data_IF_013981077477
#
_entry.id   IF_013981077477
#
_cell.length_a   1.000
_cell.length_b   1.000
_cell.length_c   1.000
_cell.angle_alpha   90.00
_cell.angle_beta   90.00
_cell.angle_gamma   90.00
#
_symmetry.space_group_name_H-M   'P 1'
#
loop_
_entity.id
_entity.type
_entity.pdbx_description
1 polymer ?
#
# COMPACT_ATOMS: atom_id res chain seq x y z
N UNK A 1 -31.48 -54.06 50.12
CA UNK A 1 -31.89 -52.77 49.21
C UNK A 1 -32.65 -52.36 50.60
N UNK A 2 -31.28 -51.21 50.66
CA UNK A 2 -31.58 -49.85 51.60
C UNK A 2 -31.74 -48.56 51.37
N UNK A 3 -33.21 -48.34 51.10
CA UNK A 3 -33.69 -47.04 50.59
C UNK A 3 -32.81 -46.07 51.15
N UNK A 4 -32.51 -45.18 50.53
CA UNK A 4 -31.36 -44.24 50.94
C UNK A 4 -32.68 -43.29 51.98
N UNK A 5 -32.48 -42.75 53.06
CA UNK A 5 -33.36 -42.09 53.81
C UNK A 5 -32.77 -40.75 53.16
N UNK A 6 -34.15 -40.05 52.71
CA UNK A 6 -33.97 -38.75 52.43
C UNK A 6 -33.76 -38.02 53.13
N UNK A 7 -32.68 -37.10 53.66
CA UNK A 7 -33.13 -35.99 54.66
C UNK A 7 -33.36 -35.13 54.04
N UNK A 8 -33.98 -34.39 54.44
CA UNK A 8 -34.71 -33.22 53.31
C UNK A 8 -33.42 -32.35 53.56
N UNK A 9 -32.80 -31.93 54.28
CA UNK A 9 -31.30 -30.77 54.59
C UNK A 9 -30.46 -31.65 53.25
N UNK A 10 -30.24 -32.97 53.39
CA UNK A 10 -29.00 -33.01 52.53
C UNK A 10 -29.60 -33.07 50.90
N UNK A 11 -30.77 -33.51 50.85
CA UNK A 11 -31.64 -33.49 49.27
C UNK A 11 -31.56 -31.76 48.76
N UNK A 12 -31.89 -31.00 49.52
CA UNK A 12 -32.12 -29.36 49.59
C UNK A 12 -30.67 -28.84 49.21
N UNK A 13 -29.39 -29.38 49.51
CA UNK A 13 -28.19 -28.93 49.72
C UNK A 13 -27.74 -29.45 48.57
N UNK A 14 -28.21 -30.62 48.09
CA UNK A 14 -27.56 -31.50 46.86
C UNK A 14 -27.83 -31.03 45.57
N UNK A 15 -29.61 -30.25 45.77
CA UNK A 15 -30.69 -29.33 44.32
C UNK A 15 -29.62 -27.89 44.33
N UNK A 16 -29.44 -27.66 45.70
CA UNK A 16 -28.90 -26.38 45.29
C UNK A 16 -27.43 -25.95 45.09
N UNK A 17 -27.00 -27.28 44.91
CA UNK A 17 -25.19 -27.09 45.10
C UNK A 17 -24.81 -28.17 44.05
N UNK A 18 -25.42 -28.41 42.98
CA UNK A 18 -25.24 -29.06 41.87
C UNK A 18 -24.05 -29.50 41.04
N UNK A 19 -23.04 -28.10 41.12
CA UNK A 19 -21.53 -28.05 40.45
C UNK A 19 -20.67 -29.01 42.14
N UNK A 20 -21.03 -28.96 43.17
CA UNK A 20 -20.13 -29.47 43.98
C UNK A 20 -20.57 -30.67 44.24
N UNK A 21 -21.74 -31.24 44.39
CA UNK A 21 -22.88 -32.24 44.95
C UNK A 21 -22.21 -33.39 44.25
N UNK A 22 -21.84 -33.64 43.38
CA UNK A 22 -21.24 -34.89 42.72
C UNK A 22 -19.21 -35.34 43.08
N UNK A 23 -18.97 -34.53 44.33
CA UNK A 23 -17.71 -34.54 45.03
C UNK A 23 -18.23 -34.99 46.21
N UNK A 24 -19.11 -35.13 46.76
CA UNK A 24 -19.77 -34.84 48.08
C UNK A 24 -20.41 -36.49 48.00
N UNK A 25 -19.92 -37.39 48.74
CA UNK A 25 -20.75 -39.63 49.36
C UNK A 25 -21.20 -38.66 50.43
N UNK A 26 -22.37 -38.70 51.10
CA UNK A 26 -23.25 -39.06 52.30
C UNK A 26 -23.11 -40.89 52.28
N UNK A 27 -22.72 -41.52 53.94
CA UNK A 27 -22.56 -42.51 53.81
C UNK A 27 -23.41 -42.82 55.57
N UNK A 28 -24.46 -43.37 55.63
CA UNK A 28 -24.90 -43.64 57.15
C UNK A 28 -24.32 -44.94 57.83
N UNK A 29 -24.01 -44.45 58.70
CA UNK A 29 -23.10 -45.54 59.97
C UNK A 29 -24.65 -45.85 60.81
N UNK A 30 -24.02 -47.36 61.35
CA UNK A 30 -24.88 -48.13 61.74
C UNK A 30 -25.10 -47.68 63.32
N UNK A 31 -24.68 -46.64 63.75
CA UNK A 31 -24.10 -46.06 65.03
C UNK A 31 -23.32 -47.00 65.86
N UNK A 32 -21.75 -47.36 64.99
CA UNK A 32 -20.50 -47.90 65.73
C UNK A 32 -19.77 -46.76 65.85
N UNK A 33 -19.72 -46.75 66.86
CA UNK A 33 -19.23 -45.27 67.39
C UNK A 33 -17.25 -45.00 67.48
N UNK A 34 -16.70 -46.12 67.13
CA UNK A 34 -15.31 -46.22 66.11
C UNK A 34 -15.39 -45.59 65.26
N UNK A 35 -16.62 -46.30 64.64
CA UNK A 35 -16.26 -45.40 62.94
C UNK A 35 -16.58 -43.97 62.93
N UNK A 36 -17.72 -43.44 64.27
CA UNK A 36 -18.46 -42.19 64.15
C UNK A 36 -17.02 -41.04 64.68
N UNK A 37 -15.68 -41.45 65.65
CA UNK A 37 -14.44 -40.80 65.75
C UNK A 37 -14.11 -40.64 65.19
N UNK A 38 -13.86 -42.13 63.79
CA UNK A 38 -12.68 -42.11 62.80
C UNK A 38 -13.32 -40.55 62.00
N UNK A 39 -14.59 -40.75 62.00
CA UNK A 39 -15.30 -39.44 60.56
C UNK A 39 -15.59 -38.19 61.44
N UNK A 40 -15.30 -38.13 62.68
CA UNK A 40 -14.78 -36.21 63.29
C UNK A 40 -14.07 -35.94 63.13
N UNK A 41 -12.57 -37.38 63.35
CA UNK A 41 -11.17 -37.10 62.60
C UNK A 41 -11.03 -36.60 61.38
N UNK A 42 -11.88 -37.64 60.15
CA UNK A 42 -11.74 -37.11 58.88
C UNK A 42 -11.95 -36.00 58.55
N UNK A 43 -13.60 -35.55 59.25
CA UNK A 43 -14.13 -34.38 59.38
C UNK A 43 -13.06 -32.87 59.13
N UNK A 44 -12.99 -33.25 60.59
CA UNK A 44 -11.36 -32.07 60.96
C UNK A 44 -10.16 -31.79 59.66
N UNK A 45 -9.87 -33.29 59.68
CA UNK A 45 -9.18 -33.53 58.40
C UNK A 45 -9.58 -32.44 56.59
N UNK A 46 -10.67 -32.83 56.70
CA UNK A 46 -11.51 -32.12 55.13
C UNK A 46 -11.42 -30.82 55.58
N UNK A 47 -11.51 -30.02 56.44
CA UNK A 47 -11.70 -28.82 57.16
C UNK A 47 -10.31 -28.21 57.10
N UNK A 48 -9.56 -28.74 57.38
CA UNK A 48 -8.15 -27.99 57.01
C UNK A 48 -7.52 -27.89 55.55
N UNK A 49 -7.76 -29.31 55.10
CA UNK A 49 -7.67 -29.48 53.94
C UNK A 49 -7.94 -28.45 52.54
N UNK A 50 -9.57 -28.06 53.48
CA UNK A 50 -10.28 -27.63 52.63
C UNK A 50 -9.64 -25.67 52.53
N UNK A 51 -9.27 -25.38 54.31
CA UNK A 51 -9.03 -24.21 54.28
C UNK A 51 -7.43 -23.64 53.49
N UNK A 52 -6.84 -24.87 53.74
CA UNK A 52 -5.59 -24.82 52.76
C UNK A 52 -5.69 -24.39 50.92
N UNK A 53 -6.70 -25.71 50.39
CA UNK A 53 -6.79 -25.40 49.25
C UNK A 53 -7.45 -23.74 48.65
N UNK A 54 -8.65 -23.68 49.69
CA UNK A 54 -8.71 -21.99 49.72
C UNK A 54 -7.58 -20.97 49.74
N UNK A 55 -7.27 -21.07 50.93
CA UNK A 55 -5.93 -20.08 50.75
C UNK A 55 -4.97 -20.17 49.63
N UNK A 56 -4.84 -21.58 48.95
CA UNK A 56 -3.83 -21.57 47.73
C UNK A 56 -4.41 -20.79 46.63
N UNK A 57 -6.12 -21.00 46.35
CA UNK A 57 -6.88 -20.65 45.08
C UNK A 57 -6.59 -18.86 45.37
N UNK A 58 -7.07 -18.27 46.50
CA UNK A 58 -6.87 -17.05 46.70
C UNK A 58 -5.66 -16.38 46.70
N UNK A 59 -4.36 -16.81 46.58
CA UNK A 59 -3.45 -16.45 46.33
C UNK A 59 -3.30 -16.16 44.63
N UNK A 60 -4.06 -17.27 43.97
CA UNK A 60 -3.50 -17.65 42.93
C UNK A 60 -4.29 -16.73 42.38
N UNK A 61 -5.69 -16.06 42.97
CA UNK A 61 -6.77 -15.14 42.62
C UNK A 61 -6.08 -14.13 42.25
N UNK A 62 -5.41 -13.11 43.85
CA UNK A 62 -4.14 -12.34 43.20
C UNK A 62 -3.34 -12.18 42.43
N UNK A 63 -2.61 -13.28 41.80
CA UNK A 63 -1.53 -13.05 40.96
C UNK A 63 -2.53 -13.06 39.51
N UNK A 64 -3.76 -13.71 39.25
CA UNK A 64 -4.21 -13.27 38.32
C UNK A 64 -4.92 -12.14 38.29
N UNK A 65 -5.28 -11.43 39.63
CA UNK A 65 -5.49 -9.70 39.03
C UNK A 65 -4.75 -9.23 39.34
N UNK A 66 -3.15 -9.35 39.57
CA UNK A 66 -2.18 -8.29 39.20
C UNK A 66 -1.38 -8.77 37.86
N UNK A 67 -2.06 -9.83 37.06
CA UNK A 67 -1.19 -10.16 35.71
C UNK A 67 -2.45 -9.25 34.70
N UNK A 68 -3.99 -9.11 35.34
CA UNK A 68 -4.33 -8.22 34.75
C UNK A 68 -4.24 -6.76 34.57
N UNK A 69 -4.16 -6.40 35.78
CA UNK A 69 -3.23 -4.99 35.93
C UNK A 69 -2.16 -4.33 35.03
N UNK A 70 -1.17 -5.43 35.19
CA UNK A 70 0.12 -5.58 34.49
C UNK A 70 -0.18 -5.26 33.00
N UNK A 71 -1.06 -6.33 32.44
CA UNK A 71 -1.23 -5.97 30.75
C UNK A 71 -2.09 -5.08 30.21
N UNK A 72 -3.13 -4.57 31.40
CA UNK A 72 -4.10 -3.62 30.50
C UNK A 72 -2.88 -2.19 31.15
N UNK A 73 -2.17 -2.33 31.60
CA UNK A 73 -1.52 -0.56 31.86
C UNK A 73 0.09 -0.93 31.16
N UNK A 74 0.26 -1.69 30.88
CA UNK A 74 1.08 -1.93 29.54
C UNK A 74 0.87 -0.98 28.62
N UNK A 75 1.47 -0.17 27.96
CA UNK A 75 1.42 0.51 26.58
C UNK A 75 1.14 -0.45 25.36
N UNK A 76 0.12 0.31 24.53
CA UNK A 76 0.19 -0.52 23.54
C UNK A 76 1.41 0.29 22.82
N UNK A 77 1.90 -1.13 21.64
CA UNK A 77 3.07 -1.07 21.27
C UNK A 77 2.21 -0.36 19.56
N UNK A 78 2.79 1.10 19.62
CA UNK A 78 2.33 2.01 18.65
C UNK A 78 3.43 1.63 17.45
N UNK A 79 2.52 1.91 16.12
CA UNK A 79 3.72 1.05 14.94
C UNK A 79 4.00 2.70 14.79
N UNK A 80 5.64 2.29 14.37
CA UNK A 80 6.12 3.71 13.91
C UNK A 80 5.88 4.29 12.95
N UNK A 81 6.89 5.42 12.22
CA UNK A 81 7.21 5.48 10.99
C UNK A 81 7.30 4.14 10.05
N UNK A 82 6.89 4.00 9.17
CA UNK A 82 7.67 2.68 7.79
C UNK A 82 8.80 3.67 7.25
N UNK A 83 9.95 3.27 7.85
CA UNK A 83 11.11 4.11 7.38
C UNK A 83 11.76 3.02 6.13
N UNK A 84 11.27 1.71 5.72
CA UNK A 84 12.31 0.59 5.07
C UNK A 84 12.24 1.03 3.75
N UNK A 85 12.90 0.59 2.48
CA UNK A 85 13.20 0.56 1.52
C UNK A 85 12.27 -0.42 1.11
N UNK A 86 12.57 -1.70 1.71
CA UNK A 86 12.19 -3.02 1.42
C UNK A 86 10.71 -3.09 1.91
N UNK A 87 9.66 -3.09 1.30
CA UNK A 87 8.05 -3.43 1.79
C UNK A 87 8.05 -4.60 2.60
N UNK A 88 8.85 -5.41 2.37
CA UNK A 88 8.97 -6.90 3.05
C UNK A 88 9.10 -6.36 4.50
N UNK A 89 10.30 -5.59 4.68
CA UNK A 89 10.82 -5.03 6.19
C UNK A 89 9.39 -4.10 6.31
N UNK A 90 8.96 -3.27 6.25
CA UNK A 90 7.59 -2.39 6.73
C UNK A 90 6.73 -3.09 7.54
N UNK A 91 6.52 -4.98 6.29
CA UNK A 91 5.38 -5.78 6.55
C UNK A 91 5.73 -6.62 7.71
N UNK A 92 7.00 -6.60 8.00
CA UNK A 92 7.58 -7.69 9.32
C UNK A 92 7.23 -6.70 10.54
N UNK A 93 7.97 -5.19 10.54
CA UNK A 93 7.44 -4.48 11.85
C UNK A 93 5.73 -4.62 11.47
N UNK A 94 4.66 -4.45 10.73
CA UNK A 94 3.55 -4.26 10.73
C UNK A 94 3.05 -5.55 11.63
N UNK A 95 3.15 -6.73 11.73
CA UNK A 95 3.36 -8.10 12.43
C UNK A 95 4.07 -8.06 13.46
N UNK A 96 4.97 -7.56 13.85
CA UNK A 96 5.43 -7.52 15.28
C UNK A 96 4.63 -6.13 16.38
N UNK A 97 4.04 -5.50 15.89
CA UNK A 97 2.95 -4.73 16.43
C UNK A 97 1.66 -5.68 16.77
N UNK A 98 1.08 -5.87 15.37
CA UNK A 98 -0.17 -6.81 15.78
C UNK A 98 0.05 -8.30 16.75
N UNK A 99 1.04 -8.98 16.31
CA UNK A 99 1.79 -9.89 17.63
C UNK A 99 1.98 -9.54 18.67
N UNK A 100 2.05 -8.43 19.34
CA UNK A 100 2.39 -7.95 20.53
C UNK A 100 1.03 -7.59 21.17
N UNK A 101 0.04 -6.97 20.25
CA UNK A 101 -1.47 -6.47 20.59
C UNK A 101 -2.01 -7.44 20.51
N UNK A 102 -1.98 -8.24 19.96
CA UNK A 102 -3.06 -10.23 20.30
C UNK A 102 -2.21 -10.97 20.88
N UNK A 103 -0.91 -10.95 21.62
CA UNK A 103 -0.86 -11.50 22.85
C UNK A 103 -1.22 -10.91 24.04
N UNK A 104 -0.92 -9.52 24.04
CA UNK A 104 -1.57 -8.64 25.25
C UNK A 104 -3.29 -9.26 25.58
N UNK A 105 -3.84 -9.07 23.97
CA UNK A 105 -5.49 -9.01 24.39
C UNK A 105 -5.78 -10.76 24.77
N UNK A 106 -4.90 -11.72 24.09
CA UNK A 106 -5.27 -12.82 24.52
C UNK A 106 -4.94 -13.31 26.07
N UNK A 107 -3.48 -12.62 26.37
CA UNK A 107 -3.33 -12.76 27.72
C UNK A 107 -4.21 -12.46 28.64
N UNK A 108 -5.16 -11.07 28.19
CA UNK A 108 -6.42 -10.41 29.01
C UNK A 108 -7.55 -11.66 29.42
N UNK A 109 -7.36 -11.96 28.49
CA UNK A 109 -9.02 -13.22 28.14
C UNK A 109 -8.49 -14.28 29.24
N UNK A 110 -6.66 -14.65 28.80
CA UNK A 110 -6.40 -16.29 29.73
C UNK A 110 -6.55 -15.77 31.35
N UNK A 111 -6.24 -14.86 31.55
CA UNK A 111 -6.20 -14.12 33.28
C UNK A 111 -7.57 -13.60 33.73
N UNK A 112 -8.51 -13.56 32.63
CA UNK A 112 -9.80 -13.23 33.17
C UNK A 112 -10.67 -14.60 33.38
N UNK A 113 -10.50 -15.34 32.34
CA UNK A 113 -11.09 -16.64 32.92
C UNK A 113 -10.59 -17.06 33.65
N UNK A 114 -9.26 -17.55 33.95
CA UNK A 114 -8.90 -17.81 34.86
C UNK A 114 -9.33 -17.46 36.39
N UNK A 115 -9.05 -16.08 36.26
CA UNK A 115 -9.97 -15.60 37.74
C UNK A 115 -11.13 -15.88 37.96
N UNK A 116 -12.45 -16.03 36.79
CA UNK A 116 -13.54 -16.49 37.22
C UNK A 116 -13.55 -17.92 37.46
N UNK A 117 -12.68 -18.74 37.26
CA UNK A 117 -12.33 -19.98 37.71
C UNK A 117 -12.44 -19.77 38.85
N UNK A 118 -11.19 -19.64 39.25
CA UNK A 118 -10.68 -19.32 40.62
C UNK A 118 -11.91 -18.46 41.33
N UNK A 119 -12.51 -17.61 41.73
CA UNK A 119 -13.95 -17.55 42.35
C UNK A 119 -14.90 -18.33 42.28
N UNK A 120 -15.22 -18.88 41.07
CA UNK A 120 -16.03 -20.04 41.32
C UNK A 120 -15.86 -21.25 42.85
N UNK A 121 -14.06 -21.33 42.56
CA UNK A 121 -14.01 -22.66 43.01
C UNK A 121 -13.18 -21.93 44.36
N UNK A 122 -13.41 -21.23 44.90
CA UNK A 122 -13.03 -20.39 46.12
C UNK A 122 -14.88 -20.50 46.90
N UNK A 123 -16.00 -19.94 46.24
CA UNK A 123 -17.37 -20.47 46.44
C UNK A 123 -17.61 -21.72 46.65
N UNK A 124 -16.89 -22.60 45.95
CA UNK A 124 -17.46 -24.00 46.31
C UNK A 124 -16.80 -25.04 47.84
N UNK A 125 -15.34 -23.94 48.01
CA UNK A 125 -14.76 -24.38 49.19
C UNK A 125 -15.90 -24.02 50.16
N UNK A 126 -16.07 -22.64 50.17
CA UNK A 126 -16.92 -21.89 50.95
C UNK A 126 -18.67 -22.74 51.70
N UNK A 127 -18.91 -23.06 49.87
CA UNK A 127 -20.04 -23.86 50.16
C UNK A 127 -19.83 -25.47 51.03
N UNK A 128 -18.83 -25.85 50.90
CA UNK A 128 -18.47 -27.45 51.47
C UNK A 128 -18.46 -26.97 52.85
N UNK A 129 -17.23 -25.77 53.58
CA UNK A 129 -17.11 -25.35 54.69
C UNK A 129 -18.49 -25.25 55.27
N UNK A 130 -19.48 -24.76 54.64
CA UNK A 130 -20.79 -24.59 55.22
C UNK A 130 -21.19 -25.85 55.74
N UNK A 131 -21.54 -26.60 54.70
CA UNK A 131 -21.87 -28.10 55.15
C UNK A 131 -20.95 -28.89 56.05
N UNK A 132 -19.74 -28.94 55.77
CA UNK A 132 -18.86 -29.56 56.69
C UNK A 132 -19.46 -29.05 58.28
N UNK A 133 -19.77 -27.65 58.89
CA UNK A 133 -20.20 -26.77 60.04
C UNK A 133 -21.57 -27.25 60.17
N UNK A 134 -21.99 -27.60 59.27
CA UNK A 134 -23.59 -27.91 59.47
C UNK A 134 -24.36 -28.81 60.53
N UNK A 135 -24.71 -28.26 61.76
CA UNK A 135 -24.90 -28.80 63.24
C UNK A 135 -26.39 -29.51 62.76
N UNK A 136 -27.32 -29.31 61.22
CA UNK A 136 -28.30 -29.68 61.40
C UNK A 136 -28.27 -31.83 60.70
N UNK A 137 -27.06 -31.56 60.43
CA UNK A 137 -26.73 -33.17 59.57
C UNK A 137 -26.50 -33.85 60.89
N UNK A 138 -26.84 -35.10 61.24
CA UNK A 138 -27.22 -36.19 62.20
C UNK A 138 -25.78 -36.55 62.43
N UNK A 139 -25.70 -36.50 63.55
CA UNK A 139 -24.22 -37.72 63.63
C UNK A 139 -24.12 -38.97 63.10
N UNK A 140 -24.98 -39.63 62.55
CA UNK A 140 -24.56 -41.10 62.03
C UNK A 140 -24.44 -40.98 60.78
N UNK A 141 -24.40 -39.72 59.65
CA UNK A 141 -24.02 -39.41 58.78
C UNK A 141 -22.67 -38.78 58.39
N UNK A 142 -21.73 -39.51 57.36
CA UNK A 142 -20.18 -39.30 56.97
C UNK A 142 -20.71 -38.82 55.71
N UNK A 143 -19.87 -36.97 55.65
CA UNK A 143 -19.44 -36.77 54.55
C UNK A 143 -17.96 -37.23 53.87
N UNK A 144 -18.30 -37.92 52.90
CA UNK A 144 -16.83 -37.88 52.07
C UNK A 144 -16.85 -37.14 50.96
N UNK A 145 -15.22 -36.07 50.70
CA UNK A 145 -15.31 -35.59 49.88
C UNK A 145 -13.99 -36.52 48.97
N UNK A 146 -14.23 -36.41 47.86
CA UNK A 146 -13.76 -36.90 46.37
C UNK A 146 -12.49 -36.07 46.43
N UNK A 147 -11.22 -36.70 47.07
CA UNK A 147 -9.78 -36.62 46.21
C UNK A 147 -9.57 -35.25 45.56
N UNK A 148 -10.22 -35.41 44.37
CA UNK A 148 -10.04 -34.30 43.01
C UNK A 148 -10.75 -33.18 43.03
N UNK A 149 -12.06 -33.10 44.09
CA UNK A 149 -12.06 -31.71 44.40
C UNK A 149 -11.20 -30.76 45.14
N UNK A 150 -10.03 -31.12 45.79
CA UNK A 150 -8.75 -30.25 46.30
C UNK A 150 -7.88 -29.99 44.69
N UNK A 151 -8.28 -30.57 43.86
CA UNK A 151 -7.39 -30.46 42.48
C UNK A 151 -7.43 -29.34 42.07
N UNK A 152 -7.12 -28.36 41.76
CA UNK A 152 -7.35 -27.29 40.76
C UNK A 152 -7.45 -27.47 38.99
N UNK A 153 -8.26 -28.01 38.36
CA UNK A 153 -7.78 -28.21 37.42
C UNK A 153 -7.76 -27.38 36.03
N UNK A 154 -6.62 -27.08 35.53
CA UNK A 154 -7.30 -25.87 34.35
C UNK A 154 -8.10 -26.21 33.16
N UNK A 155 -8.95 -25.94 33.33
CA UNK A 155 -9.79 -25.93 31.71
C UNK A 155 -9.38 -26.42 30.25
N UNK A 156 -9.95 -27.21 29.73
CA UNK A 156 -9.50 -27.32 28.30
C UNK A 156 -9.13 -26.31 27.12
N UNK A 157 -10.17 -24.91 28.01
CA UNK A 157 -10.21 -23.48 27.36
C UNK A 157 -9.78 -22.62 26.93
N UNK A 158 -8.76 -22.52 29.11
CA UNK A 158 -7.36 -21.74 29.41
C UNK A 158 -5.94 -22.68 29.20
N UNK A 159 -6.02 -24.28 28.91
CA UNK A 159 -5.21 -24.93 27.64
C UNK A 159 -4.69 -24.64 26.85
N UNK A 160 -5.60 -24.33 26.07
CA UNK A 160 -5.73 -23.83 24.37
C UNK A 160 -5.35 -22.27 24.55
N UNK A 161 -6.06 -21.51 25.30
CA UNK A 161 -5.26 -20.32 25.56
C UNK A 161 -3.76 -20.09 25.72
N UNK A 162 -3.30 -20.66 26.55
CA UNK A 162 -1.97 -21.00 27.11
C UNK A 162 -1.34 -21.47 26.41
N UNK A 163 -1.40 -22.18 25.61
CA UNK A 163 -0.61 -22.81 24.19
C UNK A 163 -0.55 -21.64 23.05
N UNK A 164 -1.53 -21.23 23.09
CA UNK A 164 -1.54 -19.93 21.82
C UNK A 164 -0.83 -18.73 22.01
N UNK A 165 -0.97 -18.35 23.40
CA UNK A 165 -0.58 -17.27 23.53
C UNK A 165 1.69 -17.71 23.74
N UNK A 166 1.69 -19.04 24.26
CA UNK A 166 3.61 -19.76 24.31
C UNK A 166 3.71 -19.69 22.56
N UNK A 167 2.74 -19.81 21.71
CA UNK A 167 3.04 -19.97 20.51
C UNK A 167 3.16 -18.86 19.32
N UNK A 168 2.48 -17.89 20.07
CA UNK A 168 2.55 -16.18 19.78
C UNK A 168 3.79 -15.59 20.18
N UNK A 169 4.66 -15.99 21.44
CA UNK A 169 5.61 -15.25 22.09
C UNK A 169 6.57 -16.00 20.88
N UNK A 170 7.11 -17.09 20.89
CA UNK A 170 7.96 -17.52 19.89
C UNK A 170 8.06 -17.50 18.85
N UNK A 171 6.68 -16.71 18.77
CA UNK A 171 7.03 -16.13 16.73
C UNK A 171 7.26 -14.38 16.89
N UNK A 172 6.82 -14.46 18.20
CA UNK A 172 6.69 -12.92 18.35
C UNK A 172 8.68 -12.51 18.42
N UNK A 173 9.01 -13.48 19.31
CA UNK A 173 10.79 -13.19 19.96
C UNK A 173 11.50 -13.46 18.46
N UNK A 174 11.70 -14.27 17.34
CA UNK A 174 11.85 -14.89 16.47
C UNK A 174 11.91 -13.63 15.82
N UNK A 175 10.47 -12.99 15.19
CA UNK A 175 10.59 -11.90 14.30
C UNK A 175 10.96 -10.60 15.14
N UNK A 176 11.16 -10.75 16.24
CA UNK A 176 11.54 -9.60 17.17
C UNK A 176 13.01 -9.21 16.86
N UNK A 177 13.50 -10.52 16.62
CA UNK A 177 15.23 -10.78 16.72
C UNK A 177 15.68 -10.09 15.12
N UNK A 178 14.32 -10.70 14.21
CA UNK A 178 14.78 -10.36 12.48
C UNK A 178 15.00 -9.10 12.24
N UNK A 179 14.04 -8.21 13.18
CA UNK A 179 13.38 -7.04 12.55
C UNK A 179 14.85 -6.13 13.56
N UNK A 180 15.01 -6.24 14.15
CA UNK A 180 16.14 -5.85 15.00
C UNK A 180 17.99 -5.94 14.38
N UNK A 181 17.59 -6.39 13.30
CA UNK A 181 19.03 -6.69 11.86
C UNK A 181 18.36 -5.68 11.03
N UNK A 182 17.56 -5.26 10.59
CA UNK A 182 17.26 -3.56 10.02
C UNK A 182 17.76 -3.00 10.13
N UNK A 183 18.58 -2.17 9.18
CA UNK A 183 19.14 -0.98 8.95
C UNK A 183 17.94 0.28 8.40
N UNK A 184 17.59 1.05 8.98
CA UNK A 184 17.07 2.34 8.57
C UNK A 184 17.61 2.71 7.22
N UNK A 185 17.18 3.04 6.20
CA UNK A 185 17.87 3.91 5.29
C UNK A 185 18.62 5.11 5.39
N UNK A 186 19.27 5.59 4.86
CA UNK A 186 19.82 6.64 4.21
C UNK A 186 18.78 8.08 4.53
N UNK A 187 18.30 8.19 3.96
CA UNK A 187 17.14 9.22 3.76
C UNK A 187 16.20 9.02 4.88
N UNK A 188 15.98 8.18 5.86
CA UNK A 188 15.29 8.81 6.99
C UNK A 188 16.08 8.78 8.01
N UNK A 189 17.21 8.47 7.96
CA UNK A 189 18.49 8.87 9.37
C UNK A 189 19.63 10.41 8.85
N UNK A 190 19.94 10.18 7.56
CA UNK A 190 20.55 11.55 6.88
C UNK A 190 19.73 11.96 5.77
N UNK A 191 18.87 12.77 5.79
CA UNK A 191 18.18 13.36 4.41
C UNK A 191 18.79 14.00 3.49
N UNK A 192 20.00 14.88 4.29
CA UNK A 192 21.29 15.83 3.59
C UNK A 192 21.74 15.20 2.37
N UNK A 193 22.50 14.26 3.39
CA UNK A 193 23.33 13.01 2.54
C UNK A 193 23.18 12.43 1.90
N UNK A 194 21.81 12.13 2.13
CA UNK A 194 20.75 10.74 0.93
C UNK A 194 20.32 11.91 -0.01
N UNK A 195 20.81 12.95 -0.35
CA UNK A 195 20.07 13.93 -1.24
C UNK A 195 21.69 14.16 -1.80
N UNK A 196 22.70 14.52 -1.28
CA UNK A 196 23.43 14.75 -1.85
C UNK A 196 24.30 13.60 -2.24
N UNK A 197 23.99 12.24 -2.44
CA UNK A 197 24.26 11.30 -2.61
C UNK A 197 23.20 11.09 -4.14
N UNK A 198 22.36 10.99 -3.87
CA UNK A 198 21.39 11.32 -5.06
C UNK A 198 21.45 12.10 -5.94
N UNK A 199 21.68 13.72 -5.82
CA UNK A 199 21.99 14.40 -7.33
C UNK A 199 23.38 14.24 -7.67
N UNK A 200 24.50 14.00 -6.97
CA UNK A 200 25.72 13.65 -7.78
C UNK A 200 25.89 12.42 -8.49
N UNK A 201 25.15 11.69 -8.44
CA UNK A 201 24.99 10.26 -9.10
C UNK A 201 24.30 10.61 -9.98
N UNK A 202 22.77 11.22 -9.58
CA UNK A 202 21.96 11.59 -11.21
C UNK A 202 22.44 12.33 -12.32
N UNK A 203 23.51 13.61 -11.74
CA UNK A 203 24.36 14.08 -13.21
C UNK A 203 25.21 13.40 -13.62
N UNK A 204 25.54 12.39 -13.68
CA UNK A 204 25.78 10.99 -14.96
C UNK A 204 25.27 10.84 -15.79
N UNK A 205 23.39 11.01 -15.57
CA UNK A 205 22.45 10.59 -16.22
C UNK A 205 21.68 11.92 -17.33
N UNK A 206 22.36 13.25 -16.96
CA UNK A 206 21.57 14.21 -17.36
C UNK A 206 21.80 14.40 -18.86
N UNK A 207 20.74 14.20 -19.53
CA UNK A 207 20.70 14.63 -21.16
C UNK A 207 20.46 16.83 -20.82
N UNK A 208 22.32 17.10 -21.08
CA UNK A 208 22.28 18.78 -20.80
C UNK A 208 21.16 19.52 -21.51
N UNK A 209 21.13 18.44 -23.18
CA UNK A 209 20.65 19.15 -24.20
C UNK A 209 19.32 19.89 -23.49
N UNK A 210 18.28 18.71 -23.16
CA UNK A 210 17.27 18.63 -22.90
C UNK A 210 16.77 19.00 -21.01
N UNK A 211 18.22 19.30 -20.73
CA UNK A 211 18.21 19.28 -18.91
C UNK A 211 17.14 18.71 -18.36
N UNK A 212 17.37 17.30 -18.53
CA UNK A 212 16.22 16.74 -18.48
C UNK A 212 16.68 14.77 -17.99
N UNK A 213 16.38 14.18 -17.27
CA UNK A 213 17.07 12.55 -16.99
C UNK A 213 15.66 12.03 -16.60
N UNK A 214 15.59 10.87 -16.90
CA UNK A 214 14.38 9.53 -16.99
C UNK A 214 14.74 9.43 -15.62
N UNK A 215 13.23 8.59 -15.24
CA UNK A 215 13.01 8.32 -13.78
C UNK A 215 14.36 7.34 -13.42
N UNK A 216 14.20 7.74 -12.10
CA UNK A 216 15.52 6.92 -11.10
C UNK A 216 15.06 6.34 -9.82
N UNK A 217 15.58 5.24 -9.26
CA UNK A 217 15.23 4.73 -7.94
C UNK A 217 15.69 5.14 -6.75
N UNK A 218 15.82 6.21 -6.45
CA UNK A 218 16.30 7.15 -5.82
C UNK A 218 14.90 8.34 -5.19
N UNK A 219 13.83 8.29 -6.32
CA UNK A 219 13.05 9.13 -6.35
C UNK A 219 11.62 8.86 -5.03
N UNK A 220 11.58 6.93 -5.13
CA UNK A 220 10.79 6.56 -4.36
C UNK A 220 11.37 6.53 -2.81
N UNK A 221 12.33 6.70 -2.06
CA UNK A 221 12.65 7.33 -0.99
C UNK A 221 12.91 9.07 -1.00
N UNK A 222 12.79 9.20 -1.71
CA UNK A 222 12.39 10.66 -1.78
C UNK A 222 10.87 10.97 -1.43
N UNK A 223 10.27 10.59 -2.08
CA UNK A 223 8.36 10.38 -2.03
C UNK A 223 8.34 10.15 -0.55
N UNK A 224 8.80 8.73 0.09
CA UNK A 224 8.90 8.42 1.23
C UNK A 224 9.06 9.17 2.17
N UNK A 225 10.00 9.88 2.32
CA UNK A 225 10.24 11.24 3.13
C UNK A 225 9.45 12.47 3.50
N UNK A 226 8.86 12.60 2.10
CA UNK A 226 7.70 13.54 1.78
C UNK A 226 7.05 13.28 3.35
N UNK A 227 6.48 12.34 2.48
CA UNK A 227 5.01 11.48 2.91
C UNK A 227 4.77 10.96 4.28
N UNK A 228 6.24 10.21 4.77
CA UNK A 228 5.35 9.18 5.84
C UNK A 228 5.88 10.09 7.29
N UNK A 229 5.26 11.37 7.15
CA UNK A 229 5.48 12.21 8.30
C UNK A 229 6.92 12.16 9.16
N UNK A 230 7.45 11.99 8.43
CA UNK A 230 9.28 12.15 9.24
C UNK A 230 9.60 13.91 9.22
N UNK A 231 9.22 14.36 8.04
CA UNK A 231 9.51 16.05 7.74
C UNK A 231 7.76 16.72 7.43
N UNK A 232 8.00 17.75 7.45
CA UNK A 232 6.70 18.56 7.06
C UNK A 232 6.80 19.06 5.35
N UNK A 233 7.33 18.23 4.89
CA UNK A 233 7.42 18.44 3.15
C UNK A 233 6.46 18.04 2.63
N UNK A 234 5.55 17.22 3.23
CA UNK A 234 4.20 16.46 2.66
C UNK A 234 3.30 17.07 2.92
N UNK A 235 3.25 17.95 4.19
CA UNK A 235 2.54 19.54 4.59
C UNK A 235 2.11 20.14 3.39
N UNK A 236 3.29 20.96 3.20
CA UNK A 236 3.85 21.69 2.13
C UNK A 236 3.73 21.95 0.93
N UNK A 237 3.73 20.77 0.57
CA UNK A 237 2.99 20.06 -0.76
C UNK A 237 1.72 19.98 -1.07
N UNK A 238 1.27 19.19 0.22
CA UNK A 238 -0.01 19.19 -0.16
C UNK A 238 -0.88 20.57 -0.02
N UNK A 239 -0.63 21.80 0.53
CA UNK A 239 -0.59 23.30 1.19
C UNK A 239 -1.13 23.40 -0.41
N UNK A 240 0.43 23.21 -1.11
CA UNK A 240 0.47 23.63 -2.87
C UNK A 240 -0.59 23.68 -3.47
N UNK A 241 -0.42 21.45 -3.26
CA UNK A 241 -1.44 20.88 -4.38
C UNK A 241 -3.28 21.91 -4.55
N UNK A 242 -3.28 22.25 -3.20
CA UNK A 242 -4.60 23.12 -2.98
C UNK A 242 -4.75 23.81 -3.60
N UNK A 243 -3.59 24.76 -4.08
CA UNK A 243 -3.89 26.28 -4.87
C UNK A 243 -4.17 25.71 -6.64
N UNK A 244 -4.38 24.42 -6.99
CA UNK A 244 -4.78 24.20 -8.26
C UNK A 244 -5.81 24.33 -8.55
N UNK A 245 -6.72 24.63 -7.33
CA UNK A 245 -7.61 24.73 -7.75
C UNK A 245 -8.28 26.37 -7.87
N UNK A 246 -7.69 27.45 -7.64
CA UNK A 246 -7.67 28.61 -7.37
C UNK A 246 -6.82 29.56 -8.14
N UNK A 247 -5.83 29.01 -8.73
CA UNK A 247 -4.66 30.07 -9.25
C UNK A 247 -4.83 28.93 -10.89
N UNK A 248 -4.32 29.75 -11.33
CA UNK A 248 -4.01 30.26 -13.23
C UNK A 248 -2.73 29.32 -13.03
N UNK A 249 -2.67 28.52 -14.48
CA UNK A 249 -1.53 27.45 -14.08
C UNK A 249 -0.27 28.13 -14.18
N UNK A 250 -0.16 29.22 -14.89
CA UNK A 250 1.46 29.44 -15.31
C UNK A 250 2.15 29.79 -13.91
N UNK A 251 0.69 30.73 -12.84
CA UNK A 251 0.95 31.26 -11.56
C UNK A 251 1.69 29.93 -10.28
N UNK A 252 0.69 28.89 -10.76
CA UNK A 252 0.54 28.07 -10.15
C UNK A 252 2.11 26.82 -10.28
N UNK A 253 2.50 26.91 -11.79
CA UNK A 253 3.35 26.48 -12.18
C UNK A 253 5.36 27.05 -11.70
N UNK A 254 4.76 28.04 -11.29
CA UNK A 254 5.84 29.13 -10.71
C UNK A 254 5.97 28.67 -8.89
N UNK A 255 4.93 28.75 -8.54
CA UNK A 255 4.68 28.42 -6.99
C UNK A 255 5.24 27.10 -6.56
N UNK A 256 5.06 25.52 -7.69
CA UNK A 256 5.80 24.51 -7.55
C UNK A 256 6.95 24.73 -7.76
N UNK A 257 7.62 24.72 -8.86
CA UNK A 257 9.19 25.56 -8.90
C UNK A 257 9.57 25.66 -7.31
N UNK A 258 9.37 26.94 -6.97
CA UNK A 258 9.88 27.52 -6.15
C UNK A 258 9.77 27.20 -4.65
N UNK A 259 8.56 26.25 -4.41
CA UNK A 259 8.25 25.34 -3.13
C UNK A 259 9.66 24.30 -3.47
N UNK A 260 9.67 22.95 -4.69
CA UNK A 260 10.40 22.60 -5.00
C UNK A 260 12.19 22.69 -4.84
N UNK A 261 12.46 23.79 -5.50
CA UNK A 261 13.97 24.72 -4.83
C UNK A 261 14.03 24.46 -3.46
N UNK A 262 12.75 25.35 -2.73
CA UNK A 262 13.02 25.40 -1.22
C UNK A 262 13.07 24.15 -0.30
N UNK A 263 12.70 22.79 -0.98
CA UNK A 263 12.65 21.87 -0.18
C UNK A 263 14.12 21.03 -0.60
N UNK A 264 14.96 21.70 -1.60
CA UNK A 264 16.19 20.89 -1.92
C UNK A 264 17.01 21.60 -0.25
N UNK A 265 17.67 20.54 0.08
CA UNK A 265 18.65 20.77 1.28
C UNK A 265 20.24 21.91 0.82
N UNK A 266 20.52 22.20 1.87
CA UNK A 266 21.88 22.70 1.19
C UNK A 266 22.01 23.34 0.50
N UNK A 267 20.87 23.90 -0.62
CA UNK A 267 21.11 24.62 -1.38
C UNK A 267 22.52 25.15 -2.64
N UNK A 268 23.39 25.89 -1.59
CA UNK A 268 24.81 26.27 -1.48
C UNK A 268 25.81 25.24 -2.07
N UNK A 269 25.53 24.10 -1.57
CA UNK A 269 26.37 23.11 -1.29
C UNK A 269 26.45 22.64 -2.89
N UNK A 270 25.38 22.63 -3.77
CA UNK A 270 25.35 22.01 -5.02
C UNK A 270 25.21 22.92 -6.12
N UNK A 271 25.96 21.74 -7.33
CA UNK A 271 26.32 22.77 -8.48
C UNK A 271 24.50 22.67 -9.27
N UNK A 272 25.04 24.39 -10.38
CA UNK A 272 23.68 24.14 -11.03
C UNK A 272 23.19 22.65 -11.48
N UNK A 273 24.11 22.14 -12.46
CA UNK A 273 23.14 20.63 -12.75
C UNK A 273 22.26 19.79 -11.60
N UNK A 274 22.99 20.17 -10.38
CA UNK A 274 22.73 19.00 -9.12
C UNK A 274 21.60 19.95 -8.68
N UNK A 275 21.37 21.12 -8.53
CA UNK A 275 20.02 21.78 -8.01
C UNK A 275 18.82 22.07 -9.35
N UNK A 276 19.70 21.48 -10.58
CA UNK A 276 18.46 21.59 -11.76
C UNK A 276 17.55 20.24 -11.59
N UNK A 277 18.48 19.07 -11.52
CA UNK A 277 17.76 17.65 -11.62
C UNK A 277 17.05 17.85 -9.74
N UNK A 278 17.51 18.19 -8.77
CA UNK A 278 16.83 18.68 -7.56
C UNK A 278 15.43 19.03 -7.77
N UNK A 279 15.53 19.86 -8.35
CA UNK A 279 14.23 20.70 -8.74
C UNK A 279 13.40 19.64 -9.65
N UNK A 280 14.13 19.05 -10.44
CA UNK A 280 13.08 17.87 -11.42
C UNK A 280 12.25 16.80 -10.59
N UNK A 281 12.88 16.23 -9.56
CA UNK A 281 12.93 15.17 -8.80
C UNK A 281 11.67 15.69 -7.82
N UNK A 282 11.69 16.70 -7.46
CA UNK A 282 10.72 17.31 -6.65
C UNK A 282 9.04 18.08 -7.44
N UNK A 283 10.06 18.25 -8.49
CA UNK A 283 8.25 18.23 -9.42
C UNK A 283 7.95 17.18 -9.41
N UNK A 284 8.27 16.17 -10.17
CA UNK A 284 8.24 14.97 -10.02
C UNK A 284 6.70 14.64 -9.00
N UNK A 285 7.78 14.67 -7.89
CA UNK A 285 7.15 14.53 -6.42
C UNK A 285 5.93 15.26 -6.05
N UNK A 286 5.88 16.35 -6.76
CA UNK A 286 4.47 17.18 -6.16
C UNK A 286 3.50 16.74 -7.19
N UNK A 287 3.75 16.29 -8.80
CA UNK A 287 3.02 16.11 -9.46
C UNK A 287 2.05 14.60 -9.48
N UNK A 288 2.65 14.00 -8.99
CA UNK A 288 2.58 12.56 -8.64
C UNK A 288 1.76 12.77 -7.35
N UNK A 289 1.79 13.73 -6.16
CA UNK A 289 0.75 13.96 -5.12
C UNK A 289 -0.28 14.56 -5.88
N UNK A 290 -0.01 15.55 -6.79
CA UNK A 290 -1.18 16.23 -7.55
C UNK A 290 -2.47 15.05 -8.44
N UNK A 291 -1.63 14.08 -8.88
CA UNK A 291 -2.44 12.73 -9.43
C UNK A 291 -3.38 12.24 -8.74
N UNK A 292 -2.56 11.89 -7.49
CA UNK A 292 -3.09 11.04 -6.36
C UNK A 292 -4.40 12.11 -5.81
N UNK A 293 -4.66 13.29 -5.87
CA UNK A 293 -5.60 14.34 -5.13
C UNK A 293 -6.33 14.89 -6.07
N UNK A 294 -6.48 15.18 -7.41
CA UNK A 294 -7.05 16.17 -8.35
C UNK A 294 -7.01 15.07 -9.84
N UNK A 295 -7.10 14.42 -10.24
CA UNK A 295 -6.58 14.00 -10.91
C UNK A 295 -7.13 14.16 -12.50
N UNK A 296 -8.96 14.34 -11.78
CA UNK A 296 -9.77 15.10 -12.92
C UNK A 296 -9.77 16.75 -13.49
N UNK A 297 -8.49 17.06 -12.51
CA UNK A 297 -8.25 18.23 -12.81
C UNK A 297 -7.00 18.80 -13.90
N UNK A 298 -6.01 17.64 -13.44
CA UNK A 298 -4.66 17.25 -14.53
C UNK A 298 -5.71 16.59 -16.20
N UNK A 299 -6.33 15.86 -15.87
CA UNK A 299 -6.95 15.25 -17.07
C UNK A 299 -8.29 15.49 -17.05
N UNK A 300 -8.21 16.38 -18.19
CA UNK A 300 -9.93 16.65 -18.53
C UNK A 300 -10.46 15.66 -19.98
N UNK A 301 -11.22 14.98 -19.37
CA UNK A 301 -12.06 14.00 -20.56
C UNK A 301 -12.45 14.27 -21.77
N UNK A 302 -11.89 14.17 -23.04
CA UNK A 302 -12.82 14.66 -24.00
C UNK A 302 -13.86 13.61 -24.12
N UNK A 303 -14.96 14.40 -24.61
CA UNK A 303 -16.49 13.61 -25.00
C UNK A 303 -15.81 13.00 -26.51
N UNK A 304 -15.96 11.62 -27.17
CA UNK A 304 -16.26 11.44 -28.02
C UNK A 304 -15.01 11.45 -28.90
N UNK A 305 -13.76 11.63 -28.02
CA UNK A 305 -12.17 11.60 -28.98
C UNK A 305 -12.03 10.23 -29.39
N UNK A 306 -12.50 9.33 -28.66
CA UNK A 306 -12.28 7.56 -28.84
C UNK A 306 -12.91 6.91 -29.90
N UNK A 307 -13.63 7.39 -29.82
CA UNK A 307 -15.36 7.00 -31.30
C UNK A 307 -14.25 7.61 -32.50
N UNK A 308 -14.16 8.94 -32.45
CA UNK A 308 -13.80 10.24 -33.61
C UNK A 308 -12.28 9.30 -34.02
N UNK A 309 -11.61 9.20 -32.76
CA UNK A 309 -9.86 8.36 -33.37
C UNK A 309 -9.70 7.00 -34.09
N UNK A 310 -11.07 6.13 -33.39
CA UNK A 310 -11.08 4.63 -33.89
C UNK A 310 -11.75 4.86 -35.12
N UNK A 311 -12.59 6.07 -36.02
CA UNK A 311 -13.04 6.12 -37.26
C UNK A 311 -11.66 6.68 -37.71
N UNK A 312 -11.21 7.48 -37.53
CA UNK A 312 -9.66 8.01 -38.45
C UNK A 312 -8.58 6.84 -38.67
N UNK A 313 -8.32 6.07 -37.23
CA UNK A 313 -7.94 5.09 -37.44
C UNK A 313 -8.01 3.96 -38.41
N UNK A 314 -9.11 3.56 -39.18
CA UNK A 314 -9.57 2.81 -39.78
C UNK A 314 -9.60 3.41 -41.49
N UNK A 315 -9.55 4.85 -41.24
CA UNK A 315 -9.19 5.03 -42.62
C UNK A 315 -8.01 4.61 -43.60
N UNK A 316 -8.31 4.22 -45.23
CA UNK A 316 -7.14 3.66 -45.99
C UNK A 316 -6.27 4.81 -45.64
N UNK A 317 -4.77 4.68 -45.61
CA UNK A 317 -3.27 5.45 -46.17
C UNK A 317 -3.36 6.42 -47.18
N UNK A 318 -3.96 6.21 -47.95
CA UNK A 318 -4.24 7.27 -49.59
C UNK A 318 -4.89 8.61 -48.70
N UNK A 319 -5.47 8.52 -47.95
CA UNK A 319 -6.52 10.24 -47.13
C UNK A 319 -5.40 10.47 -46.69
N UNK A 320 -4.56 10.10 -46.04
CA UNK A 320 -3.52 10.92 -45.39
C UNK A 320 -2.08 11.72 -45.92
N UNK A 321 -1.76 11.33 -47.64
CA UNK A 321 -1.02 11.97 -48.09
C UNK A 321 0.31 11.48 -47.60
N UNK A 322 0.83 10.78 -47.05
CA UNK A 322 1.81 9.91 -46.84
C UNK A 322 3.53 10.42 -47.65
N UNK A 323 4.31 10.99 -46.70
CA UNK A 323 5.24 11.35 -47.62
C UNK A 323 6.08 10.29 -48.34
N UNK A 324 6.14 9.74 -49.41
CA UNK A 324 7.05 8.94 -50.47
C UNK A 324 8.31 8.57 -49.62
N UNK A 325 8.84 7.57 -49.79
CA UNK A 325 9.97 6.83 -49.44
C UNK A 325 10.42 7.25 -47.74
N UNK A 326 9.46 8.03 -46.59
CA UNK A 326 9.68 8.10 -45.73
C UNK A 326 8.95 7.42 -44.60
N UNK A 327 6.82 7.21 -45.67
CA UNK A 327 6.27 6.15 -44.92
C UNK A 327 7.02 5.11 -44.81
N UNK A 328 5.68 3.91 -43.79
CA UNK A 328 5.92 2.45 -43.83
C UNK A 328 5.64 2.24 -45.17
N UNK A 329 6.17 1.28 -45.42
CA UNK A 329 5.59 0.20 -46.69
C UNK A 329 4.27 -0.27 -46.40
N UNK A 330 3.15 0.29 -47.32
CA UNK A 330 1.82 -0.16 -47.07
C UNK A 330 1.05 -0.36 -48.78
N UNK A 331 -0.22 -0.74 -48.69
CA UNK A 331 -1.06 -0.86 -49.56
C UNK A 331 -1.93 0.73 -49.37
N UNK A 332 -2.09 1.44 -50.70
CA UNK A 332 -2.84 1.94 -50.68
C UNK A 332 -4.27 2.33 -49.48
N UNK A 333 -5.05 0.71 -49.60
CA UNK A 333 -6.38 1.05 -49.12
C UNK A 333 -6.47 0.31 -47.69
N UNK A 334 -5.30 -0.16 -47.52
CA UNK A 334 -4.91 -0.54 -45.97
C UNK A 334 -5.30 0.59 -44.98
N UNK A 335 -5.98 0.37 -43.79
CA UNK A 335 -5.84 1.16 -42.16
C UNK A 335 -4.59 1.98 -42.34
N UNK A 336 -4.49 3.28 -42.25
CA UNK A 336 -3.00 3.70 -41.10
C UNK A 336 -2.73 3.13 -40.11
N UNK A 337 -3.74 2.81 -39.44
CA UNK A 337 -3.22 2.28 -38.13
C UNK A 337 -2.47 1.07 -38.27
N UNK A 338 -2.99 0.04 -39.22
CA UNK A 338 -2.37 -0.90 -39.27
C UNK A 338 -0.87 -1.06 -39.89
N UNK A 339 -0.77 -0.21 -40.62
CA UNK A 339 0.37 0.23 -41.71
C UNK A 339 1.48 0.99 -40.71
N UNK A 340 1.22 1.81 -40.03
CA UNK A 340 2.50 2.28 -38.82
C UNK A 340 2.48 1.26 -37.76
N UNK A 341 1.46 0.51 -37.74
CA UNK A 341 1.62 -0.58 -36.24
C UNK A 341 2.54 -1.97 -36.24
N UNK A 342 2.22 -2.23 -37.86
CA UNK A 342 2.78 -3.84 -38.12
C UNK A 342 4.78 -3.01 -38.54
N UNK A 343 4.60 -2.08 -39.19
CA UNK A 343 6.30 -1.28 -39.47
C UNK A 343 7.07 -1.56 -38.57
N UNK A 344 8.34 -2.39 -38.89
CA UNK A 344 9.69 -2.79 -37.38
C UNK A 344 10.41 -1.34 -37.36
N UNK A 345 10.28 -0.40 -38.04
CA UNK A 345 10.79 1.03 -37.46
C UNK A 345 10.04 2.22 -36.86
N UNK A 346 8.62 2.18 -37.22
CA UNK A 346 7.75 3.00 -36.51
C UNK A 346 7.28 2.75 -35.50
N UNK A 347 7.22 1.26 -35.07
CA UNK A 347 6.65 0.59 -33.64
C UNK A 347 7.24 1.37 -32.68
N UNK A 348 9.14 1.61 -32.95
CA UNK A 348 9.37 2.33 -31.54
C UNK A 348 8.62 4.01 -31.33
N UNK A 349 8.52 4.73 -31.84
CA UNK A 349 7.60 5.96 -31.76
C UNK A 349 6.38 5.75 -31.61
N UNK A 350 5.75 4.82 -31.86
CA UNK A 350 4.55 4.43 -31.46
C UNK A 350 4.38 3.94 -30.03
N UNK A 351 5.01 3.13 -29.45
CA UNK A 351 5.19 2.81 -28.39
C UNK A 351 5.72 3.61 -27.13
N UNK A 352 6.57 5.06 -27.83
CA UNK A 352 6.82 6.14 -27.14
C UNK A 352 5.82 6.70 -26.72
N UNK A 353 4.98 7.29 -27.91
CA UNK A 353 3.92 8.11 -27.89
C UNK A 353 2.82 7.38 -27.07
N UNK A 354 2.44 6.14 -26.82
CA UNK A 354 1.39 4.99 -26.16
C UNK A 354 2.48 5.21 -24.57
N UNK A 355 3.63 5.44 -24.18
CA UNK A 355 3.89 5.73 -22.72
C UNK A 355 3.78 6.99 -22.67
N UNK A 356 3.28 8.02 -22.88
CA UNK A 356 2.84 9.22 -22.30
C UNK A 356 1.61 9.14 -21.43
N UNK A 357 0.79 8.17 -21.92
CA UNK A 357 -0.09 7.98 -20.47
C UNK A 357 -0.11 7.12 -19.35
N UNK A 358 1.35 6.61 -19.31
CA UNK A 358 1.79 6.37 -17.75
C UNK A 358 2.76 7.57 -16.62
N UNK A 359 2.85 8.20 -17.77
CA UNK A 359 3.50 9.60 -17.13
C UNK A 359 2.33 10.69 -16.18
N UNK A 360 2.81 11.10 -14.74
CA UNK A 360 2.23 11.96 -14.14
C UNK A 360 2.42 13.31 -13.81
N UNK A 361 3.31 13.52 -14.90
CA UNK A 361 4.33 14.89 -14.84
C UNK A 361 4.36 15.34 -16.30
N UNK A 362 4.20 16.65 -16.67
CA UNK A 362 3.96 17.11 -18.08
C UNK A 362 5.59 17.11 -18.81
N UNK A 363 6.23 17.07 -18.19
CA UNK A 363 8.09 17.20 -18.21
C UNK A 363 8.24 15.32 -19.26
N UNK A 364 7.35 14.83 -18.04
CA UNK A 364 8.04 13.25 -18.76
C UNK A 364 7.45 12.66 -19.90
N UNK A 365 5.88 13.72 -20.15
CA UNK A 365 5.38 13.30 -21.06
C UNK A 365 5.55 13.82 -22.69
N UNK A 366 6.04 15.11 -22.50
CA UNK A 366 7.26 15.92 -23.21
C UNK A 366 8.10 14.94 -23.67
N UNK A 367 8.92 14.79 -22.69
CA UNK A 367 10.23 13.50 -23.03
C UNK A 367 9.73 12.40 -23.97
N UNK A 368 8.08 12.33 -23.98
CA UNK A 368 7.95 10.81 -24.56
C UNK A 368 7.60 11.41 -25.82
N UNK A 369 7.05 12.35 -25.79
CA UNK A 369 6.64 12.83 -27.09
C UNK A 369 7.70 13.41 -27.94
N UNK A 370 9.44 13.91 -27.25
CA UNK A 370 10.40 14.26 -27.98
C UNK A 370 10.78 13.04 -28.52
N UNK A 371 10.89 11.93 -27.82
CA UNK A 371 11.45 10.64 -28.15
C UNK A 371 10.64 9.66 -29.04
N UNK A 372 9.18 10.18 -29.72
CA UNK A 372 8.50 9.93 -30.08
C UNK A 372 8.51 10.57 -31.65
N UNK A 373 9.17 11.75 -31.71
CA UNK A 373 9.93 12.69 -33.00
C UNK A 373 11.10 12.19 -33.43
N UNK A 374 11.85 12.02 -32.29
CA UNK A 374 13.31 11.15 -33.12
C UNK A 374 13.31 9.58 -33.90
N UNK A 375 12.09 9.35 -32.85
CA UNK A 375 12.19 8.04 -33.19
C UNK A 375 11.52 8.09 -34.77
N UNK A 376 10.58 8.93 -35.31
CA UNK A 376 9.61 8.86 -36.92
C UNK A 376 11.43 9.42 -37.51
N UNK A 377 11.63 10.47 -37.38
CA UNK A 377 13.00 11.03 -38.27
C UNK A 377 14.09 9.52 -38.32
N UNK A 378 14.18 8.94 -37.23
CA UNK A 378 14.73 7.60 -37.50
C UNK A 378 14.34 6.58 -38.13
N UNK A 379 12.71 6.60 -37.97
CA UNK A 379 12.15 5.60 -38.60
C UNK A 379 12.42 5.75 -39.95
N UNK A 380 11.65 7.24 -40.44
CA UNK A 380 12.32 8.02 -41.76
C UNK A 380 12.63 7.75 -42.55
N UNK A 381 14.05 8.16 -42.20
CA UNK A 381 15.50 7.59 -42.71
C UNK A 381 16.05 6.02 -42.95
N UNK A 382 15.23 5.09 -42.36
CA UNK A 382 15.82 3.77 -42.21
C UNK A 382 15.02 3.36 -43.79
N UNK A 383 13.44 3.76 -43.56
CA UNK A 383 12.64 3.68 -45.09
C UNK A 383 13.45 4.00 -46.47
N UNK A 384 14.30 5.31 -46.32
CA UNK A 384 14.84 5.90 -47.18
C UNK A 384 15.77 5.35 -47.61
N UNK A 385 16.24 4.49 -47.17
CA UNK A 385 17.55 3.79 -47.05
C UNK A 385 17.38 2.73 -47.53
N UNK A 386 16.29 1.89 -47.47
CA UNK A 386 15.85 0.65 -47.71
C UNK A 386 17.23 -0.33 -48.00
N UNK A 387 17.90 -0.31 -46.37
CA UNK A 387 19.09 -1.22 -46.03
C UNK A 387 20.30 -1.01 -46.84
N UNK A 388 20.70 0.27 -47.33
CA UNK A 388 21.82 1.46 -47.00
C UNK A 388 22.39 1.51 -45.74
N UNK A 389 23.72 1.90 -46.10
CA UNK A 389 24.25 2.12 -45.02
C UNK A 389 24.17 3.46 -44.98
N UNK A 390 23.75 4.59 -44.01
CA UNK A 390 23.30 5.67 -43.80
C UNK A 390 25.09 6.45 -43.74
N UNK A 391 25.43 7.81 -44.41
CA UNK A 391 25.82 8.81 -44.39
C UNK A 391 25.60 9.49 -43.21
N UNK A 392 27.05 10.51 -43.13
CA UNK A 392 26.43 11.29 -41.52
C UNK A 392 25.28 12.81 -42.58
N UNK A 393 25.46 12.92 -43.95
CA UNK A 393 24.57 13.95 -44.07
C UNK A 393 23.09 13.51 -44.44
N UNK A 394 22.87 12.21 -44.54
CA UNK A 394 21.62 11.87 -44.39
C UNK A 394 21.25 11.57 -42.67
N UNK A 395 22.46 11.55 -42.21
CA UNK A 395 21.81 11.78 -40.89
C UNK A 395 21.22 12.80 -40.53
N UNK A 396 21.92 14.17 -40.96
CA UNK A 396 21.85 15.60 -40.64
C UNK A 396 20.43 15.83 -41.39
N UNK A 397 20.06 14.98 -42.48
CA UNK A 397 18.92 15.49 -43.10
C UNK A 397 17.68 15.07 -42.36
N UNK A 398 16.99 16.09 -41.23
CA UNK A 398 16.23 15.75 -40.70
C UNK A 398 14.85 16.06 -41.59
N UNK A 399 13.53 15.32 -41.21
CA UNK A 399 11.99 15.69 -42.13
C UNK A 399 11.33 16.97 -42.01
N UNK A 400 11.23 17.76 -42.97
CA UNK A 400 10.51 19.03 -43.00
C UNK A 400 9.31 18.50 -41.94
N UNK A 401 9.16 19.93 -41.85
CA UNK A 401 7.86 19.58 -40.71
C UNK A 401 6.52 19.05 -41.28
N UNK A 402 5.96 19.08 -42.53
CA UNK A 402 4.98 18.97 -43.08
C UNK A 402 5.33 17.20 -43.16
N UNK A 403 6.19 16.49 -43.57
CA UNK A 403 6.00 15.10 -43.30
C UNK A 403 6.55 14.56 -42.24
N UNK A 404 7.15 15.14 -40.95
CA UNK A 404 7.51 14.87 -39.67
C UNK A 404 5.90 14.97 -39.04
N UNK A 405 5.11 16.14 -39.29
CA UNK A 405 3.43 16.37 -38.55
C UNK A 405 2.76 15.05 -39.34
N UNK A 406 2.96 14.65 -40.90
CA UNK A 406 2.18 13.57 -41.20
C UNK A 406 2.25 12.24 -40.76
N UNK A 407 3.70 12.09 -40.61
CA UNK A 407 4.10 10.89 -39.87
C UNK A 407 3.75 10.68 -38.56
N UNK A 408 3.74 11.52 -37.67
CA UNK A 408 3.33 11.63 -36.26
C UNK A 408 1.74 11.60 -36.12
N UNK A 409 1.03 11.88 -37.02
CA UNK A 409 -0.78 12.02 -36.86
C UNK A 409 -0.38 10.15 -36.93
N UNK A 410 0.39 9.39 -38.18
CA UNK A 410 0.37 8.53 -38.55
C UNK A 410 1.04 7.21 -37.10
N UNK A 411 1.25 7.93 -36.60
CA UNK A 411 1.58 7.40 -35.83
C UNK A 411 0.67 7.43 -34.05
N UNK A 412 0.88 8.28 -34.14
CA UNK A 412 -1.04 8.46 -32.90
C UNK A 412 -2.31 7.77 -33.30
N UNK A 413 -2.77 7.91 -34.50
CA UNK A 413 -3.58 6.64 -34.80
C UNK A 413 -3.15 5.30 -34.82
N UNK A 414 -1.81 5.33 -34.60
CA UNK A 414 -1.38 3.65 -34.20
C UNK A 414 -0.96 3.39 -33.08
N UNK A 415 -1.25 4.41 -32.47
CA UNK A 415 -1.02 4.63 -30.60
C UNK A 415 -2.55 4.10 -29.94
N UNK A 416 -2.68 3.06 -29.60
CA UNK A 416 -3.83 2.54 -28.49
C UNK A 416 -4.05 3.95 -27.47
N UNK A 417 -4.01 4.95 -28.19
CA UNK A 417 -4.02 5.89 -26.89
C UNK A 417 -5.38 6.68 -26.68
N UNK A 418 -6.65 6.29 -25.82
CA UNK A 418 -7.20 6.69 -25.63
C UNK A 418 -7.64 8.75 -24.78
N UNK A 419 -6.51 8.60 -24.73
CA UNK A 419 -6.92 10.07 -23.97
C UNK A 419 -5.82 11.05 -24.44
N UNK A 420 -5.49 11.05 -25.67
CA UNK A 420 -4.30 11.92 -26.25
C UNK A 420 -4.53 13.53 -25.68
N UNK A 421 -6.12 13.69 -26.43
CA UNK A 421 -6.14 15.26 -26.16
C UNK A 421 -5.99 15.80 -24.58
N UNK A 422 -6.30 14.90 -23.58
CA UNK A 422 -6.29 15.07 -22.01
C UNK A 422 -4.79 15.18 -21.86
N UNK A 423 -3.89 14.45 -22.99
CA UNK A 423 -2.63 14.67 -22.19
C UNK A 423 -1.63 15.88 -22.91
N UNK A 424 -2.22 16.07 -24.32
CA UNK A 424 -1.81 17.17 -24.81
C UNK A 424 -2.39 18.92 -24.28
N UNK A 425 -3.58 18.50 -22.83
CA UNK A 425 -4.01 19.53 -22.37
C UNK A 425 -3.73 20.15 -21.33
N UNK A 426 -2.83 18.89 -20.76
CA UNK A 426 -2.17 18.78 -19.00
C UNK A 426 -0.76 18.60 -19.79
N UNK A 427 -0.17 18.73 -20.64
CA UNK A 427 1.07 19.21 -21.27
C UNK A 427 1.26 20.39 -21.29
N UNK A 428 0.42 21.57 -22.19
CA UNK A 428 0.04 22.38 -22.24
C UNK A 428 -0.44 23.70 -21.05
N UNK A 429 -0.77 23.03 -20.55
CA UNK A 429 -1.32 24.06 -19.16
C UNK A 429 -0.12 23.59 -18.04
N UNK A 430 0.35 22.64 -17.86
CA UNK A 430 1.31 22.16 -16.59
C UNK A 430 3.00 22.11 -17.41
N UNK A 431 3.44 22.56 -18.37
CA UNK A 431 4.67 22.24 -18.74
C UNK A 431 4.73 23.91 -18.35
N UNK A 432 6.66 23.87 -17.29
CA UNK A 432 6.52 25.29 -17.52
C UNK A 432 7.60 25.99 -18.40
N UNK A 433 7.01 27.01 -19.68
CA UNK A 433 7.69 27.01 -20.76
C UNK A 433 8.28 28.38 -20.52
N UNK A 434 8.59 28.85 -19.77
CA UNK A 434 9.86 29.80 -19.26
C UNK A 434 11.69 29.47 -19.25
N UNK A 435 11.40 27.70 -18.73
CA UNK A 435 12.39 27.00 -18.24
C UNK A 435 12.46 25.70 -19.48
N UNK A 436 11.80 25.47 -20.51
CA UNK A 436 11.74 24.01 -21.55
C UNK A 436 12.82 24.34 -22.15
N UNK A 437 13.66 23.26 -22.66
CA UNK A 437 14.94 23.35 -23.44
C UNK A 437 14.10 23.56 -25.05
N UNK A 438 14.96 24.01 -25.78
CA UNK A 438 14.38 24.16 -27.47
C UNK A 438 13.40 23.25 -28.03
N UNK A 439 14.12 21.65 -27.88
CA UNK A 439 13.96 20.81 -28.08
C UNK A 439 12.09 20.21 -27.46
N UNK A 440 11.86 20.60 -26.02
CA UNK A 440 10.92 20.34 -25.45
C UNK A 440 9.92 21.28 -25.78
N UNK A 441 9.96 22.58 -26.44
CA UNK A 441 9.46 23.54 -26.83
C UNK A 441 8.79 23.13 -28.47
N UNK A 442 9.66 22.63 -29.06
CA UNK A 442 9.36 22.08 -30.16
C UNK A 442 8.60 21.09 -30.40
N UNK A 443 8.81 19.75 -29.59
CA UNK A 443 8.02 18.84 -28.77
C UNK A 443 6.12 19.11 -28.73
N UNK A 444 6.09 20.68 -28.02
CA UNK A 444 4.92 20.95 -27.37
C UNK A 444 4.20 21.68 -28.43
N UNK A 445 5.07 22.57 -29.27
CA UNK A 445 4.05 23.04 -30.73
C UNK A 445 3.62 22.48 -31.50
N UNK A 446 4.49 21.17 -31.61
CA UNK A 446 4.34 20.10 -32.52
C UNK A 446 2.71 19.08 -31.97
N UNK A 447 2.94 19.26 -30.76
CA UNK A 447 1.78 18.48 -29.93
C UNK A 447 0.30 18.90 -30.11
N UNK A 448 0.40 20.42 -29.79
CA UNK A 448 -0.44 21.35 -30.20
C UNK A 448 -0.70 21.56 -31.51
N UNK A 449 -0.41 21.95 -32.35
CA UNK A 449 -0.41 21.55 -33.75
C UNK A 449 -1.16 20.20 -34.47
N UNK A 450 -1.06 19.08 -33.71
CA UNK A 450 -1.39 18.17 -33.96
C UNK A 450 -2.98 17.81 -33.02
N UNK A 451 -3.68 18.65 -32.02
CA UNK A 451 -4.73 18.38 -31.75
C UNK A 451 -5.29 19.49 -32.31
N UNK A 452 -4.99 20.41 -32.74
CA UNK A 452 -5.76 21.54 -33.67
C UNK A 452 -6.56 20.70 -34.94
N UNK A 453 -5.03 20.30 -35.71
CA UNK A 453 -5.34 19.36 -37.04
C UNK A 453 -6.49 18.03 -36.30
N UNK A 454 -6.40 17.74 -35.46
CA UNK A 454 -7.18 16.22 -35.39
C UNK A 454 -8.52 16.97 -34.70
N UNK A 455 -8.76 18.03 -34.22
CA UNK A 455 -10.41 18.88 -33.98
C UNK A 455 -10.79 18.98 -35.14
N UNK A 456 -10.43 19.71 -36.30
CA UNK A 456 -10.43 19.95 -37.45
C UNK A 456 -10.78 19.21 -38.38
N UNK A 457 -10.48 17.59 -38.44
CA UNK A 457 -10.30 17.01 -39.43
C UNK A 457 -11.34 15.75 -39.43
N UNK A 458 -12.10 15.41 -40.26
CA UNK A 458 -13.38 14.35 -40.40
C UNK A 458 -12.54 13.72 -42.16
N UNK A 459 -13.68 12.41 -41.93
CA UNK A 459 -13.43 11.36 -43.18
C UNK A 459 -13.79 12.02 -44.31
N UNK A 460 -14.30 13.06 -44.37
CA UNK A 460 -15.35 13.78 -45.18
C UNK A 460 -14.04 14.80 -45.67
N UNK A 461 -14.07 15.12 -44.68
CA UNK A 461 -12.36 16.67 -45.34
C UNK A 461 -11.93 15.54 -45.92
N UNK A 462 -10.79 14.47 -45.13
CA UNK A 462 -9.90 14.00 -45.78
C UNK A 462 -10.21 13.58 -47.33
N UNK A 463 -11.46 12.44 -47.88
CA UNK A 463 -12.03 12.77 -48.66
C UNK A 463 -12.08 13.73 -50.03
N UNK A 464 -12.43 14.87 -49.35
CA UNK A 464 -12.56 16.09 -50.32
C UNK A 464 -11.01 16.72 -50.89
N UNK A 465 -9.95 16.36 -49.97
CA UNK A 465 -9.14 16.55 -50.07
C UNK A 465 -8.13 15.80 -51.29
N UNK A 466 -8.45 15.14 -51.18
CA UNK A 466 -7.77 13.39 -52.02
C UNK A 466 -8.23 13.86 -53.42
N UNK A 467 -9.62 14.50 -53.56
CA UNK A 467 -10.17 14.64 -54.84
C UNK A 467 -10.11 15.84 -55.32
N UNK A 468 -9.36 16.77 -54.50
CA UNK A 468 -8.78 18.01 -54.94
C UNK A 468 -7.46 17.82 -55.71
N UNK A 469 -6.56 17.62 -55.02
CA UNK A 469 -5.31 16.50 -55.58
C UNK A 469 -5.45 16.05 -56.60
N UNK A 470 -6.35 14.70 -56.72
CA UNK A 470 -5.99 14.00 -57.81
C UNK A 470 -6.91 15.00 -59.20
N UNK A 471 -7.82 15.84 -58.84
CA UNK A 471 -8.43 16.99 -59.86
C UNK A 471 -7.17 17.65 -60.48
N UNK A 472 -6.61 18.00 -59.73
CA UNK A 472 -5.18 19.26 -60.35
C UNK A 472 -4.13 18.83 -60.75
N UNK A 473 -3.61 17.64 -60.47
CA UNK A 473 -2.65 16.35 -60.83
C UNK A 473 -3.36 16.13 -62.27
N UNK A 474 -4.40 15.91 -62.84
CA UNK A 474 -4.68 15.99 -64.10
C UNK A 474 -4.89 16.79 -65.18
N UNK A 475 -4.82 18.23 -64.48
CA UNK A 475 -5.03 19.56 -65.29
C UNK A 475 -3.12 19.65 -65.86
#
# INVERSE_FOLDING_TARGET
MNCPIEIPSISAWIERNKRISPNVKFDVTDGDTKKIQSYKANKERYLTTLMNCKKNLEMMKNQAIKTISEVHDAPFMKLGHLSFNDQTQNTEMHKLVFLHRKIQSITLKSSNETLNNLIEKIEDCEKLKELLLDQKIPENIVIKIDETFFMYSISMKLQKLTFRITALQNYYSKLEEKTKLFSPPKWFTDFPGFMHQALSSAVSHLDKTLSYIPPQSWELPLSRYCFSGISDYGQKIDEICKTILTMPPPDFLKSVLELGLTLIPDQESFSTPELSVGLLLYFRVIFDRLYELYPDILFVKKENEAVKMAQLSNLPCELYLLPEKSSPDHISTQPIREAFRNDYYYRSATQFLESSMFCTNPIDDLYAIHKTLLCINKAALMQRMKEKVASINDINELLCFDDLFVLFLGCYLSSDLYEFMSIADFVARFSPAFCLSNSFEYAQATLESLVTHINSITPDILRERLVKIRNSQNQ
#
